data_IF_380400245524
#
_entry.id   IF_380400245524
#
_cell.length_a   1.000
_cell.length_b   1.000
_cell.length_c   1.000
_cell.angle_alpha   90.00
_cell.angle_beta   90.00
_cell.angle_gamma   90.00
#
_symmetry.space_group_name_H-M   'P 1'
#
loop_
_entity.id
_entity.type
_entity.pdbx_description
1 polymer ?
#
# COMPACT_ATOMS: atom_id res chain seq x y z
N UNK A 1 5.37 -0.34 4.93
CA UNK A 1 4.92 -1.04 6.22
C UNK A 1 6.04 -0.82 7.04
N UNK A 2 5.10 -1.05 8.43
CA UNK A 2 6.69 -1.07 9.21
C UNK A 2 6.81 -2.51 9.94
N UNK A 3 5.92 -3.35 9.50
CA UNK A 3 5.98 -4.59 9.72
C UNK A 3 5.40 -5.30 8.48
N UNK A 4 6.34 -6.06 7.69
CA UNK A 4 5.91 -6.38 6.44
C UNK A 4 5.36 -7.89 6.91
N UNK A 5 5.56 -8.66 7.73
CA UNK A 5 5.21 -10.12 8.29
C UNK A 5 3.33 -9.81 8.48
N UNK A 6 3.16 -8.80 8.15
CA UNK A 6 1.78 -8.66 8.11
C UNK A 6 1.30 -7.89 6.24
N UNK A 7 2.08 -8.06 5.66
CA UNK A 7 1.38 -7.63 4.39
C UNK A 7 0.23 -8.34 4.05
N UNK A 8 -0.25 -9.07 4.08
CA UNK A 8 -1.80 -9.94 3.99
C UNK A 8 -2.64 -9.30 4.24
N UNK A 9 -2.75 -8.48 5.46
CA UNK A 9 -3.92 -7.55 5.81
C UNK A 9 -3.64 -6.52 4.61
N UNK A 10 -2.62 -6.19 4.36
CA UNK A 10 -2.54 -4.88 3.62
C UNK A 10 -3.22 -5.35 2.26
N UNK A 11 -2.47 -5.61 1.52
CA UNK A 11 -2.88 -7.10 0.58
C UNK A 11 -4.13 -7.33 0.18
N UNK A 12 -4.90 -8.18 1.04
CA UNK A 12 -6.73 -8.12 0.94
C UNK A 12 -7.65 -6.81 0.62
N UNK A 13 -7.37 -5.84 1.87
CA UNK A 13 -7.77 -4.17 1.41
C UNK A 13 -7.32 -3.72 -0.21
N UNK A 14 -5.98 -3.91 -0.56
CA UNK A 14 -5.60 -3.80 -1.87
C UNK A 14 -6.12 -4.00 -2.53
N UNK A 15 -6.75 -5.38 -2.36
CA UNK A 15 -7.48 -6.81 -3.66
C UNK A 15 -8.91 -5.64 -3.33
N UNK A 16 -9.40 -5.88 -2.65
CA UNK A 16 -10.62 -5.05 -2.24
C UNK A 16 -10.95 -4.23 -3.21
N UNK A 17 -10.34 -2.88 -3.34
CA UNK A 17 -10.15 -1.66 -3.66
C UNK A 17 -9.47 -1.68 -5.29
N UNK A 18 -8.85 -2.13 -5.64
CA UNK A 18 -7.89 -2.28 -6.94
C UNK A 18 -8.07 -3.42 -7.31
N UNK A 19 -8.70 -4.65 -6.76
CA UNK A 19 -8.75 -5.57 -8.45
C UNK A 19 -9.61 -5.88 -9.39
N UNK A 20 -9.90 -4.69 -9.95
CA UNK A 20 -10.30 -4.53 -11.19
C UNK A 20 -9.55 -3.59 -11.76
N UNK A 21 -8.99 -2.48 -11.34
CA UNK A 21 -7.77 -1.63 -12.17
C UNK A 21 -6.86 -2.59 -11.96
N UNK A 22 -6.08 -2.87 -11.00
CA UNK A 22 -5.50 -3.57 -11.02
C UNK A 22 -3.66 -2.76 -11.65
N UNK A 23 -3.22 -2.20 -10.52
CA UNK A 23 -2.30 -0.81 -10.54
C UNK A 23 -0.93 -1.95 -10.30
N UNK A 24 0.41 -1.82 -10.74
CA UNK A 24 1.44 -2.30 -10.66
C UNK A 24 1.69 -1.49 -9.16
N UNK A 25 2.52 -2.60 -8.37
CA UNK A 25 2.53 -2.35 -7.05
C UNK A 25 3.98 -2.50 -6.51
N UNK A 26 4.32 -1.66 -5.54
CA UNK A 26 5.68 -2.24 -4.59
C UNK A 26 5.42 -2.07 -2.72
N UNK A 27 5.88 -2.83 -2.47
CA UNK A 27 5.31 -2.78 -1.03
C UNK A 27 6.67 -3.26 -0.27
N UNK A 28 6.72 -2.75 0.92
CA UNK A 28 8.37 -2.78 1.08
C UNK A 28 7.95 -2.47 2.75
N UNK A 29 9.02 -2.53 3.64
CA UNK A 29 9.41 -2.56 4.75
C UNK A 29 10.53 -1.50 5.05
N UNK A 30 9.86 -0.23 5.57
CA UNK A 30 10.94 0.70 6.28
C UNK A 30 10.88 1.06 7.67
N UNK A 31 11.87 1.53 8.40
CA UNK A 31 12.34 1.47 10.09
C UNK A 31 10.80 2.38 10.87
N UNK A 32 10.19 2.99 10.26
CA UNK A 32 9.33 4.07 10.99
C UNK A 32 8.96 5.06 9.72
N UNK A 33 7.16 5.47 10.10
CA UNK A 33 7.04 6.54 9.12
C UNK A 33 7.11 7.67 10.25
N UNK A 34 6.08 9.12 9.52
CA UNK A 34 6.35 10.27 10.20
C UNK A 34 5.60 10.20 12.11
N UNK A 35 4.84 9.41 11.82
CA UNK A 35 4.09 9.44 13.39
C UNK A 35 4.16 7.38 13.98
N UNK A 36 3.95 7.63 14.81
CA UNK A 36 4.91 5.93 15.65
C UNK A 36 3.75 5.11 15.76
N UNK A 37 2.34 5.73 15.73
CA UNK A 37 0.99 4.80 15.54
C UNK A 37 0.48 4.53 14.16
N UNK A 38 1.12 4.93 12.70
CA UNK A 38 1.01 4.77 11.25
C UNK A 38 1.45 3.16 11.05
N UNK A 39 1.46 2.22 10.80
CA UNK A 39 1.56 1.08 10.58
C UNK A 39 2.33 0.69 8.77
N UNK A 40 0.96 1.77 7.90
CA UNK A 40 1.76 1.63 6.71
C UNK A 40 0.93 3.04 5.87
N UNK A 41 2.08 3.09 4.91
CA UNK A 41 1.90 4.59 4.22
C UNK A 41 1.68 3.99 2.79
N UNK A 42 0.98 4.45 1.60
CA UNK A 42 0.34 4.01 0.19
C UNK A 42 0.82 5.78 -0.60
N UNK A 43 1.58 5.60 -1.75
CA UNK A 43 1.69 6.11 -2.71
C UNK A 43 0.81 5.84 -4.09
N UNK A 44 0.31 7.23 -4.92
CA UNK A 44 0.03 6.37 -5.87
C UNK A 44 -0.06 7.64 -6.90
N UNK A 45 0.82 7.12 -8.34
CA UNK A 45 0.38 7.91 -9.39
C UNK A 45 -0.79 7.18 -10.25
N UNK A 46 -1.57 8.40 -10.88
CA UNK A 46 -2.36 8.16 -12.04
C UNK A 46 -2.27 8.33 -13.18
N UNK A 47 -2.87 8.47 -13.82
CA UNK A 47 -2.95 9.05 -15.46
C UNK A 47 -4.72 9.00 -16.42
N UNK A 48 -5.20 10.06 -16.83
CA UNK A 48 -6.30 10.17 -17.45
C UNK A 48 -5.96 10.41 -18.48
N UNK A 49 -6.84 9.76 -19.72
CA UNK A 49 -6.67 10.63 -20.90
C UNK A 49 -7.66 12.08 -21.12
N UNK A 50 -6.52 13.06 -22.04
CA UNK A 50 -7.52 13.98 -22.05
C UNK A 50 -8.63 14.46 -22.98
#
# INVERSE_FOLDING_TARGET
>A
MTDISRWREVGEVHAQVFGDIRPVTTMIEVSALIAPDLLVEIEADAYVDS
#
